data_IF_775866117175
#
_entry.id   IF_775866117175
#
_cell.length_a   1.000
_cell.length_b   1.000
_cell.length_c   1.000
_cell.angle_alpha   90.00
_cell.angle_beta   90.00
_cell.angle_gamma   90.00
#
_symmetry.space_group_name_H-M   'P 1'
#
loop_
_entity.id
_entity.type
_entity.pdbx_description
1 polymer ?
#
# COMPACT_ATOMS: atom_id res chain seq x y z
N UNK A 1 -20.23 0.62 -12.63
CA UNK A 1 -18.37 1.05 -12.20
C UNK A 1 -17.66 -0.36 -12.60
N UNK A 2 -16.95 0.33 -13.47
CA UNK A 2 -16.03 -0.63 -13.41
C UNK A 2 -14.58 -0.63 -12.59
N UNK A 3 -14.35 -1.40 -11.48
CA UNK A 3 -13.36 -0.75 -10.59
C UNK A 3 -12.24 -2.10 -10.91
N UNK A 4 -11.02 -1.91 -10.88
CA UNK A 4 -10.47 -3.36 -11.65
C UNK A 4 -10.52 -4.55 -9.99
N UNK A 5 -9.95 -5.42 -10.34
CA UNK A 5 -10.43 -6.53 -8.65
C UNK A 5 -8.98 -6.01 -7.55
N UNK A 6 -7.93 -6.45 -8.38
CA UNK A 6 -6.41 -5.56 -7.63
C UNK A 6 -5.44 -4.75 -8.35
N UNK A 7 -4.65 -4.77 -7.44
CA UNK A 7 -3.30 -3.83 -8.17
C UNK A 7 -2.78 -4.64 -9.35
N UNK A 8 -2.80 -6.14 -9.26
CA UNK A 8 -2.36 -6.56 -10.87
C UNK A 8 -2.97 -5.80 -11.67
N UNK A 9 -4.12 -6.14 -11.85
CA UNK A 9 -4.64 -5.07 -12.93
C UNK A 9 -4.44 -3.65 -13.41
N UNK A 10 -3.42 -3.27 -12.23
CA UNK A 10 -2.84 -1.85 -12.42
C UNK A 10 -1.61 -1.70 -12.63
N UNK A 11 -0.87 -3.31 -12.93
CA UNK A 11 0.46 -2.93 -13.39
C UNK A 11 1.18 -2.30 -12.20
N UNK A 12 0.80 -2.87 -11.31
CA UNK A 12 1.86 -2.70 -9.75
C UNK A 12 2.87 -3.89 -9.65
N UNK A 13 3.91 -3.71 -8.93
CA UNK A 13 4.57 -5.01 -9.22
C UNK A 13 5.17 -5.07 -7.82
N UNK A 14 5.35 -6.21 -7.10
CA UNK A 14 5.82 -6.82 -5.74
C UNK A 14 7.09 -5.94 -5.47
N UNK A 15 7.54 -6.14 -6.29
CA UNK A 15 9.44 -5.56 -6.18
C UNK A 15 9.59 -4.15 -5.44
N UNK A 16 8.25 -3.04 -6.00
CA UNK A 16 8.19 -2.37 -5.52
C UNK A 16 7.69 -1.85 -3.86
N UNK A 17 7.15 -3.06 -3.50
CA UNK A 17 6.06 -2.79 -2.14
C UNK A 17 6.72 -2.06 -1.01
N UNK A 18 8.59 -2.46 -0.69
CA UNK A 18 8.82 -1.97 -0.36
C UNK A 18 9.09 -0.18 0.11
N UNK A 19 9.49 -0.14 -1.08
CA UNK A 19 9.92 1.62 -1.76
C UNK A 19 8.31 1.88 -1.40
N UNK A 20 7.50 1.69 -1.94
CA UNK A 20 5.71 2.13 -1.41
C UNK A 20 5.19 2.43 0.07
N UNK A 21 5.78 1.49 0.69
CA UNK A 21 5.66 1.26 2.10
C UNK A 21 6.41 2.49 3.08
N UNK A 22 7.74 2.34 2.42
CA UNK A 22 8.36 3.82 2.85
C UNK A 22 8.17 4.49 2.72
N UNK A 23 7.11 5.16 1.76
CA UNK A 23 6.63 6.65 1.10
C UNK A 23 5.39 6.88 1.44
N UNK A 24 5.12 5.96 2.11
CA UNK A 24 3.14 5.57 2.75
C UNK A 24 3.17 5.87 4.10
N UNK A 25 4.60 5.60 4.94
CA UNK A 25 5.02 5.79 6.00
C UNK A 25 5.50 7.65 6.25
N UNK A 26 5.33 7.77 5.26
CA UNK A 26 6.09 9.67 4.81
C UNK A 26 4.91 10.70 4.56
N UNK A 27 3.87 9.75 4.15
CA UNK A 27 2.87 10.59 3.89
C UNK A 27 1.90 11.21 4.95
N UNK A 28 1.20 12.45 4.23
CA UNK A 28 0.95 13.64 5.47
C UNK A 28 -0.55 12.57 6.06
N UNK A 29 -1.17 11.73 5.29
CA UNK A 29 -1.91 11.52 5.25
C UNK A 29 -2.23 10.32 6.41
N UNK A 30 -0.91 9.58 6.76
CA UNK A 30 -0.75 8.40 7.23
C UNK A 30 -0.71 9.24 8.99
N UNK A 31 -0.50 10.33 8.88
CA UNK A 31 -0.20 10.83 10.78
C UNK A 31 -1.97 10.62 11.14
N UNK A 32 -2.55 11.04 10.55
CA UNK A 32 -4.14 10.98 10.55
C UNK A 32 -5.09 9.33 11.10
N UNK A 33 -4.15 8.64 10.36
CA UNK A 33 -5.17 7.59 10.59
C UNK A 33 -4.86 6.89 11.78
N UNK A 34 -6.27 6.33 12.28
CA UNK A 34 -6.66 5.77 13.55
C UNK A 34 -5.95 4.66 14.13
N UNK A 35 -5.40 3.97 13.14
CA UNK A 35 -4.01 2.67 13.41
C UNK A 35 -2.68 3.05 12.48
N UNK A 36 -1.92 3.76 12.96
CA UNK A 36 -0.26 3.78 12.96
C UNK A 36 0.16 2.45 12.50
N UNK A 37 0.36 2.03 11.46
CA UNK A 37 1.08 1.09 10.60
C UNK A 37 1.89 1.10 10.83
N UNK A 38 2.56 0.27 11.02
CA UNK A 38 4.55 0.00 10.16
C UNK A 38 4.59 -0.55 8.99
N UNK A 39 5.93 -0.44 9.06
CA UNK A 39 6.53 -0.89 6.96
C UNK A 39 5.57 -2.09 6.91
N UNK A 40 6.31 -3.03 7.89
CA UNK A 40 5.28 -4.42 7.47
C UNK A 40 4.14 -4.75 7.36
N UNK A 41 3.10 -3.84 7.95
CA UNK A 41 1.68 -3.88 8.35
C UNK A 41 1.23 -2.98 6.55
N UNK A 42 2.04 -1.84 6.13
CA UNK A 42 1.79 -1.60 4.65
C UNK A 42 1.99 -2.34 3.88
N UNK A 43 3.19 -3.23 3.79
CA UNK A 43 3.43 -4.19 2.77
C UNK A 43 2.56 -5.37 2.94
N UNK A 44 1.92 -5.64 4.02
CA UNK A 44 0.87 -6.59 3.95
C UNK A 44 -0.51 -6.25 3.55
N UNK A 45 -0.75 -4.95 3.62
CA UNK A 45 -1.66 -4.39 2.83
C UNK A 45 -1.69 -4.37 1.27
N UNK A 46 -0.62 -3.93 1.09
CA UNK A 46 -0.53 -4.24 -0.27
C UNK A 46 -0.64 -5.81 -1.41
N UNK A 47 0.06 -6.26 -0.51
CA UNK A 47 0.26 -8.05 -1.04
C UNK A 47 -1.10 -8.45 -0.46
N UNK A 48 -2.45 -8.23 0.27
CA UNK A 48 -3.51 -8.19 0.32
C UNK A 48 -4.63 -7.97 -0.44
N UNK A 49 -4.17 -6.63 -1.39
CA UNK A 49 -4.54 -6.22 -2.40
C UNK A 49 -4.38 -6.35 -4.01
N UNK A 50 -3.25 -7.47 -4.42
CA UNK A 50 -2.58 -8.04 -5.27
C UNK A 50 -3.46 -8.58 -6.05
#
# INVERSE_FOLDING_TARGET
MKIPSGLKELDVKEEDFNTLADNALKDACGLTNPKQASHKEIVDIFAAAM
#
